data_IF_176348660449
#
_entry.id   IF_176348660449
#
_cell.length_a   1.000
_cell.length_b   1.000
_cell.length_c   1.000
_cell.angle_alpha   90.00
_cell.angle_beta   90.00
_cell.angle_gamma   90.00
#
_symmetry.space_group_name_H-M   'P 1'
#
loop_
_entity.id
_entity.type
_entity.pdbx_description
1 polymer ?
#
# COMPACT_ATOMS: atom_id res chain seq x y z
N UNK A 1 -21.75 0.80 -10.94
CA UNK A 1 -21.00 2.43 -10.46
C UNK A 1 -21.01 2.56 -8.94
N UNK A 2 -22.22 2.34 -8.04
CA UNK A 2 -22.63 2.69 -6.77
C UNK A 2 -21.56 1.38 -6.00
N UNK A 3 -22.04 0.03 -6.74
CA UNK A 3 -21.09 -1.19 -5.72
C UNK A 3 -19.97 -1.09 -5.83
N UNK A 4 -19.45 -0.72 -7.22
CA UNK A 4 -17.92 -0.56 -7.63
C UNK A 4 -17.28 0.39 -6.53
N UNK A 5 -18.08 1.38 -6.47
CA UNK A 5 -17.59 2.71 -5.30
C UNK A 5 -17.18 1.81 -4.33
N UNK A 6 -18.37 0.99 -3.53
CA UNK A 6 -18.22 0.47 -2.67
C UNK A 6 -18.13 -0.36 -1.98
N UNK A 7 -16.87 -1.09 -3.28
CA UNK A 7 -16.04 -2.33 -3.41
C UNK A 7 -14.90 -1.99 -3.06
N UNK A 8 -14.54 -0.68 -3.44
CA UNK A 8 -13.18 -0.28 -3.99
C UNK A 8 -12.75 0.58 -2.18
N UNK A 9 -13.76 1.06 -1.69
CA UNK A 9 -14.08 1.50 -0.11
C UNK A 9 -13.61 0.80 0.59
N UNK A 10 -14.07 -0.33 0.53
CA UNK A 10 -13.88 -1.77 1.87
C UNK A 10 -12.78 -2.70 1.56
N UNK A 11 -12.65 -2.88 0.35
CA UNK A 11 -11.04 -3.28 -0.23
C UNK A 11 -9.52 -2.55 0.18
N UNK A 12 -9.40 -1.58 0.51
CA UNK A 12 -8.60 -0.56 0.61
C UNK A 12 -9.08 -0.62 1.78
N UNK A 13 -9.57 -1.24 3.21
CA UNK A 13 -9.60 -1.07 4.38
C UNK A 13 -8.30 -1.52 5.32
N UNK A 14 -8.06 -3.41 4.86
CA UNK A 14 -7.02 -3.66 5.22
C UNK A 14 -5.56 -3.08 5.02
N UNK A 15 -4.91 -2.31 3.63
CA UNK A 15 -4.26 -1.80 2.86
C UNK A 15 -3.79 -0.50 3.80
N UNK A 16 -5.15 0.15 3.97
CA UNK A 16 -4.58 1.44 4.41
C UNK A 16 -4.72 1.48 5.92
N UNK A 17 -4.67 0.62 6.74
CA UNK A 17 -4.46 -0.43 8.01
C UNK A 17 -3.29 -0.57 8.15
N UNK A 18 -2.46 -1.45 6.95
CA UNK A 18 -1.56 -2.15 7.10
C UNK A 18 -0.23 -0.91 6.89
N UNK A 19 -0.50 0.52 6.12
CA UNK A 19 0.28 0.90 5.65
C UNK A 19 0.25 1.83 7.38
N UNK A 20 0.01 2.14 7.51
CA UNK A 20 -0.86 3.26 9.15
C UNK A 20 0.16 2.50 9.78
N UNK A 21 -0.25 1.14 10.35
CA UNK A 21 0.44 0.42 11.42
C UNK A 21 1.82 0.29 11.23
N UNK A 22 2.50 0.11 9.88
CA UNK A 22 3.68 -0.12 9.50
C UNK A 22 4.19 1.11 9.33
N UNK A 23 3.98 2.35 9.71
CA UNK A 23 4.73 3.49 9.81
C UNK A 23 5.17 3.56 11.38
N UNK A 24 3.94 3.42 11.95
CA UNK A 24 3.60 3.53 13.40
C UNK A 24 4.99 2.00 13.83
N UNK A 25 5.10 1.17 13.12
CA UNK A 25 6.33 0.04 13.81
C UNK A 25 7.50 1.03 13.45
N UNK A 26 7.58 1.57 12.26
CA UNK A 26 9.01 1.98 11.67
C UNK A 26 9.19 3.41 12.56
N UNK A 27 8.41 4.21 12.81
CA UNK A 27 8.90 5.47 13.96
C UNK A 27 9.04 5.13 15.04
N UNK A 28 8.52 3.75 15.56
CA UNK A 28 9.09 3.48 17.20
C UNK A 28 10.08 3.03 17.17
N UNK A 29 10.55 2.26 15.95
CA UNK A 29 11.53 1.65 15.82
C UNK A 29 11.23 0.32 16.33
N UNK A 30 10.40 -0.47 16.09
CA UNK A 30 9.80 -1.96 16.47
C UNK A 30 10.64 -2.77 15.57
N UNK A 31 11.14 -3.72 15.87
CA UNK A 31 11.60 -5.09 14.96
C UNK A 31 12.44 -4.69 14.34
N UNK A 32 13.45 -3.65 15.41
CA UNK A 32 14.94 -3.14 14.52
C UNK A 32 15.91 -4.07 14.00
N UNK A 33 16.09 -5.26 14.12
CA UNK A 33 16.62 -6.62 13.75
C UNK A 33 16.31 -6.74 12.36
N UNK A 34 14.92 -6.79 12.26
CA UNK A 34 14.57 -6.40 10.28
C UNK A 34 14.78 -5.39 9.83
N UNK A 35 15.52 -4.42 9.76
CA UNK A 35 16.18 -3.32 9.75
C UNK A 35 16.86 -3.06 8.60
N UNK A 36 17.13 -4.01 7.79
CA UNK A 36 18.23 -4.68 6.88
C UNK A 36 17.61 -4.13 5.88
N UNK A 37 18.60 -3.29 5.23
CA UNK A 37 17.91 -3.01 3.55
C UNK A 37 17.88 -4.03 2.69
N UNK A 38 16.92 -3.81 1.80
CA UNK A 38 16.67 -5.25 0.98
C UNK A 38 17.89 -5.01 0.21
N UNK A 39 18.11 -3.69 -0.56
CA UNK A 39 19.44 -3.41 -1.19
C UNK A 39 19.59 -2.04 -1.52
N UNK A 40 21.07 -1.48 -0.72
CA UNK A 40 21.33 -0.53 -0.12
C UNK A 40 21.58 0.70 -1.77
N UNK A 41 21.96 -0.04 -2.53
CA UNK A 41 22.38 0.25 -4.07
C UNK A 41 21.27 0.66 -4.57
N UNK A 42 20.22 -0.16 -4.89
CA UNK A 42 19.00 -0.11 -6.11
C UNK A 42 18.09 0.71 -5.79
N UNK A 43 17.76 0.21 -4.14
CA UNK A 43 16.29 0.81 -3.23
C UNK A 43 16.92 1.69 -2.02
N UNK A 44 17.99 2.09 -1.81
CA UNK A 44 18.02 2.64 -0.72
C UNK A 44 18.26 2.15 0.58
N UNK A 45 18.65 2.84 1.57
CA UNK A 45 18.60 2.14 2.99
C UNK A 45 17.01 2.11 3.81
N UNK A 46 16.41 2.55 3.45
CA UNK A 46 14.72 2.59 3.57
C UNK A 46 14.01 1.77 3.45
N UNK A 47 14.61 0.84 2.44
CA UNK A 47 13.67 0.10 1.76
C UNK A 47 14.48 -1.16 2.64
N UNK A 48 13.55 -1.87 3.47
CA UNK A 48 13.82 -2.57 4.45
C UNK A 48 13.17 -3.75 4.51
N UNK A 49 13.92 -5.10 4.67
CA UNK A 49 12.74 -6.25 5.11
C UNK A 49 12.06 -6.35 6.22
N UNK A 50 12.48 -5.84 7.06
CA UNK A 50 11.19 -5.21 8.06
C UNK A 50 9.32 -4.62 7.52
N UNK A 51 9.84 -3.78 6.50
CA UNK A 51 8.55 -3.09 5.67
C UNK A 51 8.28 -4.18 4.88
N UNK A 52 9.35 -4.77 4.04
CA UNK A 52 8.62 -5.81 3.12
C UNK A 52 8.02 -7.02 3.45
N UNK A 53 8.15 -7.63 4.81
CA UNK A 53 7.22 -8.56 5.07
C UNK A 53 6.45 -8.14 6.11
N UNK A 54 6.35 -7.21 6.98
CA UNK A 54 5.31 -6.29 7.95
C UNK A 54 4.54 -5.85 7.19
N UNK A 55 4.59 -4.72 5.82
CA UNK A 55 3.24 -4.83 5.20
C UNK A 55 2.29 -5.80 4.49
N UNK A 56 2.30 -6.63 3.77
CA UNK A 56 1.83 -8.21 3.89
C UNK A 56 1.40 -8.45 4.51
N UNK A 57 1.69 -8.71 5.54
CA UNK A 57 1.21 -9.79 7.24
C UNK A 57 0.33 -8.76 7.31
N UNK A 58 0.57 -7.54 7.73
CA UNK A 58 -0.56 -6.66 8.63
C UNK A 58 -1.98 -6.53 7.93
N UNK A 59 -1.27 -6.50 6.27
CA UNK A 59 -2.71 -6.39 5.47
C UNK A 59 -3.55 -7.26 5.35
N UNK A 60 -2.35 -8.39 5.72
CA UNK A 60 -3.85 -9.67 5.96
C UNK A 60 -4.58 -10.10 6.90
N UNK A 61 -3.51 -9.90 8.00
CA UNK A 61 -4.25 -9.91 9.21
C UNK A 61 -5.64 -8.56 9.62
N UNK A 62 -5.71 -7.25 8.91
CA UNK A 62 -6.66 -7.04 8.67
C UNK A 62 -7.76 -7.26 8.06
N UNK A 63 -7.49 -7.67 6.65
CA UNK A 63 -8.67 -8.18 5.67
C UNK A 63 -9.37 -9.46 6.52
N UNK A 64 -9.69 -9.79 6.94
CA UNK A 64 -10.67 -10.47 8.05
C UNK A 64 -11.87 -9.76 8.34
N UNK A 65 -11.21 -8.35 8.93
CA UNK A 65 -12.82 -7.68 8.54
C UNK A 65 -13.42 -6.95 7.73
N UNK A 66 -13.30 -7.47 6.35
CA UNK A 66 -14.28 -7.95 5.43
C UNK A 66 -15.56 -8.70 5.40
N UNK A 67 -15.25 -9.73 6.91
CA UNK A 67 -16.55 -10.52 6.98
C UNK A 67 -17.24 -9.99 8.07
N UNK A 68 -16.57 -8.97 8.94
CA UNK A 68 -17.55 -8.23 9.82
C UNK A 68 -18.55 -6.99 9.08
N UNK A 69 -17.74 -6.65 8.20
CA UNK A 69 -17.94 -5.36 7.65
C UNK A 69 -18.94 -5.66 6.12
N UNK A 70 -19.41 -6.61 6.23
CA UNK A 70 -19.94 -7.29 4.61
C UNK A 70 -21.22 -8.52 4.70
N UNK A 71 -21.04 -8.65 6.19
CA UNK A 71 -22.13 -9.52 6.72
C UNK A 71 -23.16 -10.11 5.75
N UNK A 72 -24.42 -8.92 5.55
CA UNK A 72 -25.56 -9.06 4.97
C UNK A 72 -25.02 -9.04 3.27
N UNK A 73 -24.56 -8.66 2.83
CA UNK A 73 -24.16 -8.81 1.49
C UNK A 73 -24.05 -9.73 0.15
N UNK A 74 -25.01 -10.35 -0.40
CA UNK A 74 -24.89 -11.45 -1.47
C UNK A 74 -23.23 -10.89 -2.81
N UNK A 75 -22.37 -10.54 -2.07
CA UNK A 75 -21.19 -9.83 -2.34
C UNK A 75 -20.59 -11.37 -3.09
N UNK A 76 -19.99 -11.14 -4.07
CA UNK A 76 -19.42 -12.30 -4.93
C UNK A 76 -17.69 -11.41 -5.02
N UNK A 77 -17.70 -10.27 -5.07
CA UNK A 77 -16.03 -9.50 -4.89
C UNK A 77 -15.17 -9.46 -4.00
N UNK A 78 -15.93 -9.65 -2.78
CA UNK A 78 -15.00 -8.97 -1.62
C UNK A 78 -15.25 -10.48 -0.76
N UNK A 79 -13.92 -10.93 -0.33
CA UNK A 79 -13.62 -12.59 0.18
C UNK A 79 -14.65 -12.85 1.14
N UNK A 80 -15.18 -14.12 1.31
CA UNK A 80 -16.02 -14.48 2.35
C UNK A 80 -15.63 -15.16 3.06
N UNK A 81 -14.46 -15.77 3.26
CA UNK A 81 -13.47 -16.70 4.15
C UNK A 81 -12.43 -16.63 4.74
N UNK A 82 -12.37 -16.74 6.08
CA UNK A 82 -10.82 -16.32 6.70
C UNK A 82 -9.38 -16.61 5.40
N UNK A 83 -9.72 -17.96 5.27
CA UNK A 83 -8.34 -18.12 4.16
C UNK A 83 -8.39 -17.28 2.73
N UNK A 84 -9.46 -16.93 2.57
CA UNK A 84 -9.59 -16.00 1.26
C UNK A 84 -9.38 -14.63 1.40
N UNK A 85 -9.44 -14.19 2.79
CA UNK A 85 -9.87 -12.78 3.30
C UNK A 85 -7.70 -13.02 3.36
N UNK A 86 -7.10 -13.40 3.93
CA UNK A 86 -5.78 -13.45 4.52
C UNK A 86 -5.17 -13.48 3.36
N UNK A 87 -5.22 -14.70 2.38
CA UNK A 87 -4.43 -14.35 1.07
C UNK A 87 -4.35 -13.29 -0.02
N UNK A 88 -6.09 -12.82 -0.11
CA UNK A 88 -6.36 -11.55 -0.73
C UNK A 88 -5.44 -10.29 -0.40
N UNK A 89 -6.03 -9.91 1.45
CA UNK A 89 -5.16 -9.24 1.69
C UNK A 89 -3.51 -9.46 1.84
N UNK A 90 -3.08 -10.16 1.95
CA UNK A 90 -1.56 -10.71 2.11
C UNK A 90 -0.61 -10.25 0.13
N UNK A 91 -1.78 -10.67 -0.92
CA UNK A 91 -1.43 -10.49 -2.39
C UNK A 91 -1.44 -8.58 -2.28
N UNK A 92 -2.42 -8.03 -1.47
CA UNK A 92 -2.36 -6.94 -1.70
C UNK A 92 -1.33 -5.86 -1.33
N UNK A 93 -1.10 -6.72 -0.05
CA UNK A 93 0.53 -5.18 0.71
C UNK A 93 1.43 -6.01 0.14
N UNK A 94 1.26 -7.25 -0.71
CA UNK A 94 2.51 -7.38 -1.77
C UNK A 94 2.69 -6.87 -2.75
N UNK A 95 1.89 -6.18 -3.32
CA UNK A 95 1.79 -6.06 -4.63
C UNK A 95 2.20 -4.42 -4.38
N UNK A 96 1.68 -3.47 -3.16
CA UNK A 96 1.83 -2.49 -2.88
C UNK A 96 3.48 -2.44 -2.79
N UNK A 97 4.17 -3.30 -1.67
CA UNK A 97 5.61 -2.93 -1.52
C UNK A 97 6.38 -3.39 -2.90
N UNK A 98 6.00 -4.48 -3.72
CA UNK A 98 6.51 -4.44 -5.13
C UNK A 98 6.88 -3.59 -5.62
N UNK A 99 5.48 -2.44 -6.04
CA UNK A 99 5.49 -1.74 -6.82
C UNK A 99 6.20 -0.56 -6.14
N UNK A 100 6.44 -0.31 -5.02
CA UNK A 100 7.33 0.87 -4.53
C UNK A 100 8.69 0.39 -4.99
N UNK A 101 9.41 -1.20 -5.11
CA UNK A 101 10.99 -0.84 -5.71
C UNK A 101 11.33 -0.39 -6.77
N UNK A 102 10.67 -0.39 -8.50
CA UNK A 102 10.96 0.03 -9.01
C UNK A 102 10.84 1.50 -9.33
N UNK A 103 10.26 2.16 -8.43
CA UNK A 103 10.50 4.00 -8.31
C UNK A 103 11.46 3.93 -7.57
N UNK A 104 11.67 3.46 -6.50
CA UNK A 104 12.93 3.46 -5.68
C UNK A 104 14.20 3.11 -6.34
N UNK A 105 14.35 2.52 -7.11
CA UNK A 105 15.01 2.22 -8.17
C UNK A 105 15.69 3.25 -9.22
N UNK A 106 14.62 3.81 -9.87
CA UNK A 106 14.52 5.02 -10.65
C UNK A 106 15.49 6.13 -10.19
N UNK A 107 14.62 6.52 -8.82
CA UNK A 107 15.30 7.61 -7.81
C UNK A 107 16.77 7.26 -7.63
N UNK A 108 16.97 6.45 -7.50
CA UNK A 108 18.63 6.02 -7.17
C UNK A 108 19.81 6.45 -8.36
N UNK A 109 19.00 6.06 -9.92
CA UNK A 109 19.43 6.12 -11.02
C UNK A 109 19.90 7.51 -11.39
N UNK A 110 19.20 8.34 -10.99
CA UNK A 110 18.92 9.75 -11.18
C UNK A 110 19.55 10.23 -10.12
N UNK A 111 20.21 9.62 -9.22
CA UNK A 111 21.11 10.43 -7.78
C UNK A 111 21.05 10.84 -6.57
N UNK A 112 19.22 10.73 -6.91
CA UNK A 112 18.83 11.22 -5.35
C UNK A 112 18.95 10.42 -4.29
N UNK A 113 19.22 10.63 -3.14
CA UNK A 113 19.64 10.11 -1.50
C UNK A 113 18.49 9.38 -1.04
N UNK A 114 18.79 8.25 0.04
CA UNK A 114 17.49 7.89 0.16
C UNK A 114 16.59 8.72 0.94
N UNK A 115 15.19 8.59 0.51
CA UNK A 115 13.99 9.25 1.67
C UNK A 115 14.16 10.60 0.49
N UNK A 116 14.77 11.15 -0.55
CA UNK A 116 14.73 12.62 -1.18
C UNK A 116 14.33 12.33 -2.83
N UNK A 117 13.68 12.98 -3.25
CA UNK A 117 13.58 12.87 -4.29
C UNK A 117 14.60 13.79 -5.63
N UNK A 118 15.02 12.99 -6.28
CA UNK A 118 15.69 13.95 -7.65
C UNK A 118 15.46 15.49 -7.66
N UNK A 119 16.47 16.18 -8.42
CA UNK A 119 16.32 17.62 -7.82
C UNK A 119 15.42 18.12 -9.43
N UNK A 120 15.83 17.41 -10.62
CA UNK A 120 14.90 17.66 -11.83
C UNK A 120 13.61 16.71 -11.61
N UNK A 121 12.17 17.09 -11.99
CA UNK A 121 11.09 16.41 -12.06
C UNK A 121 10.61 16.14 -10.62
N UNK A 122 11.00 17.15 -9.95
CA UNK A 122 10.50 16.39 -8.32
C UNK A 122 9.10 16.47 -8.15
N UNK A 123 8.13 16.93 -8.55
CA UNK A 123 6.73 16.76 -9.04
C UNK A 123 6.42 15.47 -9.53
N UNK A 124 7.08 14.81 -10.66
CA UNK A 124 6.41 13.92 -11.48
C UNK A 124 6.85 12.46 -10.66
N UNK A 125 8.34 12.65 -9.78
CA UNK A 125 8.50 11.68 -8.96
C UNK A 125 7.47 11.62 -7.76
N UNK A 126 7.15 12.66 -7.18
CA UNK A 126 5.65 12.71 -6.37
C UNK A 126 4.59 12.44 -6.54
N UNK A 127 3.97 12.22 -7.75
CA UNK A 127 3.17 11.70 -8.29
C UNK A 127 2.98 10.17 -8.51
N UNK A 128 4.53 10.24 -8.97
CA UNK A 128 4.88 8.02 -9.46
C UNK A 128 5.01 7.34 -7.85
N UNK A 129 5.01 8.30 -6.99
CA UNK A 129 5.51 7.72 -5.55
C UNK A 129 3.81 7.29 -5.23
N UNK A 130 2.96 7.79 -5.50
CA UNK A 130 1.41 7.87 -5.61
C UNK A 130 0.85 6.32 -6.21
N UNK A 131 1.38 6.81 -7.85
CA UNK A 131 0.96 5.93 -8.57
C UNK A 131 1.65 4.52 -8.51
N UNK A 132 2.58 4.42 -7.92
CA UNK A 132 3.28 3.14 -7.90
C UNK A 132 2.82 1.77 -6.56
N UNK A 133 2.43 2.37 -5.61
CA UNK A 133 1.78 1.77 -5.17
C UNK A 133 0.05 1.18 -5.65
N UNK A 134 -0.53 2.25 -6.09
CA UNK A 134 -1.96 2.08 -6.52
C UNK A 134 -2.04 1.01 -7.57
N UNK A 135 -0.87 0.97 -8.47
CA UNK A 135 -0.73 0.13 -9.60
C UNK A 135 -0.75 -1.29 -9.02
N UNK A 136 0.51 -1.40 -7.91
CA UNK A 136 0.67 -2.78 -6.81
C UNK A 136 -0.53 -3.61 -6.67
N UNK A 137 -1.35 -2.66 -6.25
CA UNK A 137 -2.68 -2.98 -4.91
C UNK A 137 -4.06 -3.36 -6.34
N UNK A 138 -4.03 -2.61 -7.05
CA UNK A 138 -5.05 -2.58 -8.02
C UNK A 138 -4.94 -3.78 -8.91
N UNK A 139 -3.10 -3.80 -9.38
CA UNK A 139 -3.22 -5.46 -9.83
C UNK A 139 -3.14 -6.58 -9.16
N UNK A 140 -3.03 -6.42 -7.59
CA UNK A 140 -3.19 -7.77 -6.95
C UNK A 140 -4.46 -7.93 -6.90
N UNK A 141 -5.54 -7.03 -6.78
CA UNK A 141 -6.96 -7.16 -6.41
C UNK A 141 -7.35 -7.61 -8.07
N UNK A 142 -7.11 -7.00 -9.19
CA UNK A 142 -7.73 -7.16 -10.13
C UNK A 142 -7.83 -8.93 -10.97
N UNK A 143 -6.08 -9.38 -10.30
CA UNK A 143 -5.79 -10.43 -10.64
C UNK A 143 -6.50 -11.56 -10.11
N UNK A 144 -6.25 -11.20 -8.25
CA UNK A 144 -6.75 -12.35 -7.00
C UNK A 144 -8.55 -12.41 -7.34
N UNK A 145 -9.19 -11.33 -7.50
CA UNK A 145 -10.75 -11.17 -7.37
C UNK A 145 -11.64 -11.25 -8.86
N UNK A 146 -10.62 -11.32 -10.02
CA UNK A 146 -11.60 -11.00 -11.22
C UNK A 146 -12.05 -9.84 -11.28
N UNK A 147 -11.80 -8.92 -11.30
CA UNK A 147 -12.27 -7.85 -10.78
C UNK A 147 -12.84 -7.15 -12.42
N UNK A 148 -13.78 -6.46 -12.17
CA UNK A 148 -14.09 -5.78 -13.73
C UNK A 148 -12.98 -4.30 -13.81
N UNK A 149 -12.86 -4.00 -15.18
CA UNK A 149 -12.06 -2.81 -15.50
C UNK A 149 -12.67 -1.64 -14.67
N UNK A 150 -13.98 -1.20 -14.38
CA UNK A 150 -15.02 -0.56 -13.73
C UNK A 150 -14.39 -0.27 -12.36
N UNK A 151 -14.21 -1.96 -11.51
CA UNK A 151 -13.83 -2.06 -10.20
C UNK A 151 -12.38 -1.82 -10.11
N UNK A 152 -11.61 -1.71 -11.02
CA UNK A 152 -9.88 -1.37 -10.76
C UNK A 152 -9.77 -0.14 -10.31
N UNK A 153 -10.53 0.63 -11.67
CA UNK A 153 -10.35 1.94 -12.02
C UNK A 153 -11.67 2.77 -10.48
N UNK A 154 -12.19 2.76 -9.85
CA UNK A 154 -12.39 3.00 -9.01
C UNK A 154 -11.45 2.70 -7.65
N UNK A 155 -10.85 1.35 -7.31
CA UNK A 155 -9.92 1.13 -6.44
C UNK A 155 -8.35 1.80 -6.51
N UNK A 156 -8.32 2.23 -7.95
CA UNK A 156 -7.27 2.52 -8.39
C UNK A 156 -7.34 4.71 -8.07
N UNK A 157 -8.53 4.86 -8.24
CA UNK A 157 -8.66 6.72 -7.77
C UNK A 157 -9.14 6.45 -5.96
N UNK A 158 -9.99 5.77 -5.69
CA UNK A 158 -10.15 5.67 -3.91
C UNK A 158 -8.54 5.10 -3.89
N UNK A 159 -7.67 4.41 -3.86
CA UNK A 159 -6.43 4.34 -3.39
C UNK A 159 -5.49 5.77 -3.77
N UNK A 160 -5.46 5.96 -4.64
CA UNK A 160 -4.69 8.00 -4.85
C UNK A 160 -5.33 8.93 -3.53
N UNK A 161 -6.77 8.82 -3.68
CA UNK A 161 -7.08 10.05 -2.56
C UNK A 161 -7.06 9.57 -1.09
N UNK A 162 -7.15 8.09 -0.96
CA UNK A 162 -6.66 7.82 0.72
C UNK A 162 -5.83 8.07 0.61
N UNK A 163 -4.65 7.67 -0.03
CA UNK A 163 -3.38 7.74 0.15
C UNK A 163 -2.89 8.84 0.38
N UNK A 164 -3.41 10.44 -0.33
CA UNK A 164 -3.45 11.78 0.01
C UNK A 164 -3.80 11.97 1.57
N UNK A 165 -4.95 11.29 1.90
CA UNK A 165 -5.68 11.90 2.87
C UNK A 165 -4.59 11.15 4.36
N UNK A 166 -4.12 10.01 4.40
CA UNK A 166 -3.62 9.13 4.92
C UNK A 166 -2.06 9.80 5.05
N UNK A 167 -1.48 10.31 4.27
CA UNK A 167 -0.49 10.97 4.62
C UNK A 167 -0.18 12.58 5.37
N UNK A 168 -1.47 12.70 4.86
CA UNK A 168 -1.53 14.54 5.78
C UNK A 168 -2.05 13.99 7.33
N UNK A 169 -2.96 12.76 7.66
CA UNK A 169 -2.79 12.50 8.91
C UNK A 169 -1.89 12.04 9.51
N UNK A 170 -0.85 11.29 8.99
CA UNK A 170 0.51 10.94 9.45
C UNK A 170 1.39 11.96 9.57
N UNK A 171 1.40 12.96 8.93
CA UNK A 171 2.01 14.14 9.24
C UNK A 171 1.40 14.95 10.24
N UNK A 172 0.23 14.63 10.61
CA UNK A 172 -0.20 15.63 11.91
C UNK A 172 -0.19 15.15 13.11
N UNK A 173 -0.21 13.85 13.37
CA UNK A 173 0.17 12.48 14.23
C UNK A 173 1.72 13.13 14.68
N UNK A 174 2.75 13.32 13.74
CA UNK A 174 3.96 13.22 13.59
C UNK A 174 4.74 11.80 13.55
N UNK A 175 3.75 10.97 12.77
CA UNK A 175 4.35 9.76 12.68
C UNK A 175 5.37 9.95 11.08
N UNK A 176 4.59 11.41 10.10
CA UNK A 176 5.59 11.05 8.98
C UNK A 176 6.35 12.51 9.13
N UNK A 177 7.48 12.85 8.62
CA UNK A 177 8.20 13.78 8.72
C UNK A 177 8.05 14.83 7.17
N UNK A 178 7.14 14.79 6.11
CA UNK A 178 7.02 15.12 5.10
C UNK A 178 5.33 14.91 5.05
N UNK A 179 4.71 16.54 4.31
CA UNK A 179 3.21 16.34 4.26
C UNK A 179 3.20 15.53 3.01
N UNK A 180 3.86 14.84 2.36
CA UNK A 180 4.12 14.48 0.45
C UNK A 180 5.24 13.45 0.68
#
# INVERSE_FOLDING_TARGET
MFNSFYHAGILLIPVILGGCLHMVIVTKNYFSYWAIPVHQRYFGYNKTWRGFIAVPIITALFSPLWLILCTETQDTIIPRTIASCLFTGFLAGLGYVLFELPNSWLKRRLGAPPGQHPKQNKQLFILFDQLDSAIGITMAYFICLNLTYIDTFFIFLWFLISAFIVKNMLFLFSLKKTRF
#
